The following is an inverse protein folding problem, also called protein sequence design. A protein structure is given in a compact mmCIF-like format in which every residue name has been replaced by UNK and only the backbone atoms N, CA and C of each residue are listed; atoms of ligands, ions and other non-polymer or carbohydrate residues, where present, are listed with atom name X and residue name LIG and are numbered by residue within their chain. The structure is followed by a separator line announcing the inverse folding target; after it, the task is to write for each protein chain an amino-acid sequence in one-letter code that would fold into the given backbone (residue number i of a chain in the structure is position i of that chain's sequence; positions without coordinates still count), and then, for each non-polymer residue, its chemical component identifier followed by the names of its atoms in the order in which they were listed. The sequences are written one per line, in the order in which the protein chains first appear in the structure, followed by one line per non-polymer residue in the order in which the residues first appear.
data_IF_589923568954
#
_entry.id   IF_589923568954
#
_cell.length_a   1.000
_cell.length_b   1.000
_cell.length_c   1.000
_cell.angle_alpha   90.00
_cell.angle_beta   90.00
_cell.angle_gamma   90.00
#
_symmetry.space_group_name_H-M   'P 1'
#
loop_
_entity.id
_entity.type
_entity.pdbx_description
1 polymer ?
#
# COMPACT_ATOMS: atom_id res chain seq x y z
N UNK A 1 -13.77 15.03 10.11
CA UNK A 1 -14.02 13.56 10.11
C UNK A 1 -13.20 12.77 10.48
N UNK A 2 -12.74 12.29 11.54
CA UNK A 2 -11.79 11.51 12.38
C UNK A 2 -12.00 10.07 11.95
N UNK A 3 -10.73 9.33 11.44
CA UNK A 3 -11.17 7.56 11.14
C UNK A 3 -11.07 7.11 12.56
N UNK A 4 -11.44 7.97 13.83
CA UNK A 4 -10.49 7.02 14.70
C UNK A 4 -11.35 5.71 15.80
N UNK A 5 -12.93 5.02 14.83
CA UNK A 5 -13.46 4.35 15.61
C UNK A 5 -13.32 3.08 15.06
N UNK A 6 -12.87 2.78 13.85
CA UNK A 6 -13.19 1.80 13.36
C UNK A 6 -12.32 0.24 13.56
N UNK A 7 -11.22 0.75 14.64
CA UNK A 7 -10.22 -0.37 14.87
C UNK A 7 -10.36 -1.20 16.46
N UNK A 8 -11.46 -0.13 17.06
CA UNK A 8 -11.51 -0.65 18.01
C UNK A 8 -11.91 -2.38 17.88
N UNK A 9 -12.77 -2.57 17.31
CA UNK A 9 -13.41 -4.18 17.04
C UNK A 9 -12.56 -5.09 16.40
N UNK A 10 -11.48 -4.96 16.08
CA UNK A 10 -9.80 -5.95 16.13
C UNK A 10 -8.91 -6.09 16.97
N UNK A 11 -9.10 -4.93 18.06
CA UNK A 11 -8.00 -5.31 19.67
C UNK A 11 -6.98 -4.24 19.59
N UNK A 12 -7.35 -3.58 18.39
CA UNK A 12 -6.14 -2.89 18.14
C UNK A 12 -6.31 -1.09 18.51
N UNK A 13 -5.70 -0.78 19.56
CA UNK A 13 -5.48 0.81 19.60
C UNK A 13 -4.78 1.25 18.55
N UNK A 14 -5.08 2.21 17.91
CA UNK A 14 -4.77 3.28 16.86
C UNK A 14 -4.42 4.44 17.91
N UNK A 15 -3.10 4.89 18.36
CA UNK A 15 -3.32 6.24 18.61
C UNK A 15 -2.83 7.10 16.99
N UNK A 16 -3.48 8.52 17.59
CA UNK A 16 -3.58 9.30 16.64
C UNK A 16 -2.52 9.89 15.63
N UNK A 17 -1.43 9.26 16.00
CA UNK A 17 -0.49 9.78 15.62
C UNK A 17 0.28 9.40 14.39
N UNK A 18 -0.41 8.35 13.64
CA UNK A 18 0.21 7.48 12.78
C UNK A 18 0.13 8.07 11.56
N UNK A 19 0.28 10.04 11.24
CA UNK A 19 0.47 10.04 9.94
C UNK A 19 2.18 10.08 9.66
N UNK A 20 1.76 8.52 8.98
CA UNK A 20 3.31 8.20 7.84
C UNK A 20 4.06 9.10 7.34
N UNK A 21 4.73 10.43 7.88
CA UNK A 21 5.68 11.42 6.91
C UNK A 21 6.62 10.21 6.72
N UNK A 22 6.94 9.41 5.56
CA UNK A 22 8.47 8.99 5.03
C UNK A 22 9.40 10.51 4.40
N UNK A 23 10.12 10.65 5.86
CA UNK A 23 11.03 11.53 5.35
C UNK A 23 12.44 11.08 4.78
N UNK A 24 12.87 11.09 3.49
CA UNK A 24 13.41 10.67 2.40
C UNK A 24 14.38 11.63 2.19
N UNK A 25 15.83 11.61 2.63
CA UNK A 25 16.44 12.63 2.68
C UNK A 25 18.08 11.82 1.79
N UNK A 26 17.28 11.90 0.32
CA UNK A 26 18.40 11.63 -0.61
C UNK A 26 19.86 12.15 -0.34
N UNK A 27 20.68 11.53 0.24
CA UNK A 27 22.30 11.71 0.68
C UNK A 27 22.65 12.13 -1.18
N UNK A 28 22.78 13.23 -1.56
CA UNK A 28 23.58 13.36 -2.42
C UNK A 28 25.16 13.53 -1.57
N UNK A 29 25.73 12.73 -1.78
CA UNK A 29 26.83 12.62 -1.29
C UNK A 29 27.98 13.87 -2.35
N UNK A 30 27.96 15.25 -1.94
CA UNK A 30 28.93 16.06 -2.50
C UNK A 30 30.04 16.19 -1.72
N UNK A 31 31.15 15.37 -3.13
CA UNK A 31 31.98 15.68 -3.21
C UNK A 31 32.60 17.13 -3.10
N UNK A 32 33.18 17.60 -2.25
CA UNK A 32 33.55 19.00 -2.19
C UNK A 32 34.97 18.54 -2.63
N UNK A 33 35.06 19.40 -3.71
CA UNK A 33 36.82 20.00 -4.33
C UNK A 33 36.96 21.27 -4.50
N UNK A 34 37.03 22.34 -3.46
CA UNK A 34 37.70 23.38 -3.39
C UNK A 34 38.07 24.49 -4.62
N UNK A 35 37.39 25.44 -5.23
CA UNK A 35 38.20 26.34 -5.65
C UNK A 35 37.33 27.98 -6.05
N UNK A 36 37.53 28.54 -4.79
CA UNK A 36 37.34 29.52 -4.83
C UNK A 36 37.58 30.56 -6.77
N UNK A 37 36.78 31.17 -7.35
CA UNK A 37 36.95 31.68 -8.43
C UNK A 37 35.76 32.85 -8.47
N UNK A 38 35.67 34.76 -7.91
CA UNK A 38 34.83 35.52 -8.21
C UNK A 38 34.63 35.54 -10.14
N UNK A 39 33.61 35.78 -10.66
CA UNK A 39 32.61 35.75 -11.46
C UNK A 39 32.39 36.85 -11.97
N UNK A 40 33.04 37.43 -13.19
CA UNK A 40 32.77 38.97 -13.86
C UNK A 40 31.69 38.96 -14.87
N UNK A 41 30.51 39.93 -14.49
CA UNK A 41 29.22 39.63 -15.51
C UNK A 41 29.30 39.81 -16.81
N UNK A 42 29.28 38.25 -17.60
CA UNK A 42 29.37 38.61 -18.93
C UNK A 42 27.88 37.37 -19.44
N UNK A 43 26.78 38.18 -20.28
CA UNK A 43 26.10 37.58 -20.76
C UNK A 43 26.17 35.82 -20.97
N UNK A 44 25.61 35.01 -20.40
CA UNK A 44 25.45 33.88 -21.14
C UNK A 44 24.44 33.54 -22.63
N UNK A 45 25.03 33.30 -23.27
CA UNK A 45 24.08 32.70 -24.57
C UNK A 45 24.12 31.03 -24.03
N UNK A 46 23.13 30.70 -23.68
CA UNK A 46 22.73 29.24 -23.54
C UNK A 46 23.18 28.54 -25.08
N UNK A 47 24.19 27.80 -24.93
CA UNK A 47 24.67 26.44 -25.53
C UNK A 47 23.52 25.45 -25.42
N UNK A 48 22.43 25.38 -26.23
CA UNK A 48 21.57 24.18 -25.99
C UNK A 48 22.13 22.79 -26.32
N UNK A 49 23.39 22.61 -25.63
CA UNK A 49 24.33 21.08 -26.12
C UNK A 49 22.93 19.69 -26.13
N UNK A 50 22.53 19.67 -26.94
CA UNK A 50 21.73 18.53 -27.39
C UNK A 50 21.36 17.36 -26.61
N UNK A 51 23.21 17.07 -26.45
CA UNK A 51 23.47 15.71 -25.29
C UNK A 51 22.93 15.48 -24.12
N UNK A 52 22.34 16.33 -23.46
CA UNK A 52 22.04 16.63 -22.15
C UNK A 52 21.29 15.32 -22.01
N UNK A 53 21.72 14.24 -21.59
CA UNK A 53 21.25 13.27 -20.98
C UNK A 53 19.86 13.75 -20.24
N UNK A 54 18.43 13.73 -20.67
CA UNK A 54 17.22 14.26 -19.98
C UNK A 54 17.21 13.19 -19.01
N UNK A 55 17.51 13.76 -17.81
CA UNK A 55 17.65 13.08 -16.04
C UNK A 55 16.08 12.44 -16.40
N UNK A 56 15.79 11.50 -16.72
CA UNK A 56 14.60 11.09 -16.63
C UNK A 56 13.77 10.36 -15.41
N UNK A 57 13.86 11.98 -14.54
CA UNK A 57 13.38 11.34 -13.20
C UNK A 57 11.75 11.61 -13.48
N UNK A 58 11.31 11.42 -14.23
CA UNK A 58 9.82 11.37 -14.40
C UNK A 58 9.19 10.35 -14.18
N UNK A 59 8.65 10.16 -13.15
CA UNK A 59 7.29 8.96 -12.91
C UNK A 59 6.88 8.09 -13.92
N UNK A 60 6.91 7.17 -13.74
CA UNK A 60 6.09 6.07 -14.98
C UNK A 60 5.32 4.88 -13.91
N UNK A 61 4.14 4.57 -15.09
CA UNK A 61 3.98 3.19 -14.38
C UNK A 61 4.30 2.21 -14.42
N UNK A 62 4.82 1.73 -13.38
CA UNK A 62 5.66 0.11 -13.27
C UNK A 62 6.60 0.84 -12.12
N UNK A 63 6.86 1.87 -12.03
CA UNK A 63 8.23 2.19 -11.35
C UNK A 63 7.96 1.84 -9.55
N UNK A 64 9.01 1.29 -8.80
CA UNK A 64 8.87 1.55 -7.75
C UNK A 64 9.41 2.37 -6.83
N UNK A 65 8.06 2.41 -5.44
CA UNK A 65 8.32 3.45 -4.53
C UNK A 65 8.75 2.64 -3.18
N UNK A 66 9.50 3.26 -2.35
CA UNK A 66 9.97 2.40 -1.07
C UNK A 66 9.81 3.79 0.20
N UNK A 67 9.03 2.83 1.21
CA UNK A 67 9.05 2.98 2.44
C UNK A 67 9.78 2.91 3.52
N UNK A 68 9.77 2.78 4.19
CA UNK A 68 9.99 2.35 5.59
C UNK A 68 9.72 1.05 6.03
N UNK A 69 8.04 0.31 5.36
CA UNK A 69 7.74 0.10 5.85
C UNK A 69 7.30 -1.15 4.45
N UNK A 70 7.21 -0.57 3.01
CA UNK A 70 6.71 -1.53 1.89
C UNK A 70 7.07 -0.80 1.17
N UNK A 71 7.11 -1.84 -0.15
CA UNK A 71 7.46 -1.10 -1.80
C UNK A 71 5.86 -0.48 -2.20
N UNK A 72 5.70 -0.10 -2.82
CA UNK A 72 4.63 0.65 -3.53
C UNK A 72 5.39 0.44 -5.41
N UNK A 73 4.21 -0.14 -5.98
CA UNK A 73 4.24 0.24 -7.27
C UNK A 73 3.20 0.98 -7.99
N UNK A 74 3.72 1.92 -8.93
CA UNK A 74 3.36 3.12 -9.88
C UNK A 74 2.02 2.31 -10.27
N UNK A 75 0.91 2.71 -10.13
CA UNK A 75 -0.33 1.86 -11.35
C UNK A 75 -1.02 3.07 -12.50
N UNK A 76 -0.69 4.29 -11.69
CA UNK A 76 -1.46 5.70 -12.17
C UNK A 76 -0.29 6.78 -12.35
N UNK A 77 -0.73 7.36 -13.30
CA UNK A 77 0.16 8.93 -13.16
C UNK A 77 -1.25 10.14 -13.94
N UNK A 78 -1.15 9.95 -14.79
CA UNK A 78 -2.46 10.28 -15.57
C UNK A 78 -4.18 10.30 -14.64
N UNK A 79 -4.34 11.59 -14.05
CA UNK A 79 -6.00 12.03 -13.27
C UNK A 79 -5.67 11.77 -11.64
N UNK A 80 -4.70 11.35 -11.46
CA UNK A 80 -4.46 11.01 -9.77
C UNK A 80 -3.47 9.66 -9.57
N UNK A 81 -2.30 10.09 -9.00
CA UNK A 81 -1.23 9.47 -8.81
C UNK A 81 -2.08 8.03 -7.74
N UNK A 82 -2.01 7.13 -8.14
CA UNK A 82 -2.39 5.58 -7.89
C UNK A 82 -1.15 4.66 -8.15
N UNK A 83 -1.17 4.41 -6.74
CA UNK A 83 0.26 3.04 -6.44
C UNK A 83 -0.35 1.42 -6.22
N UNK A 84 -0.08 0.46 -6.12
CA UNK A 84 -0.24 -0.81 -5.29
C UNK A 84 0.46 -1.31 -4.49
N UNK A 85 0.09 -1.70 -3.28
CA UNK A 85 0.72 -2.28 -2.30
C UNK A 85 1.50 -3.25 -2.69
N UNK A 86 2.70 -3.39 -2.95
CA UNK A 86 3.76 -4.36 -3.68
C UNK A 86 4.00 -5.47 -2.82
N UNK A 87 4.94 -5.42 -1.80
CA UNK A 87 5.50 -5.83 -1.07
C UNK A 87 5.88 -5.36 0.77
N UNK A 88 5.49 -6.12 2.05
CA UNK A 88 6.09 -5.97 3.05
C UNK A 88 7.33 -6.04 3.31
N UNK A 89 8.49 -4.88 4.39
CA UNK A 89 9.82 -5.08 4.62
C UNK A 89 9.83 -6.04 5.17
N UNK A 90 9.22 -5.77 6.53
CA UNK A 90 9.20 -6.50 7.71
C UNK A 90 8.52 -7.67 7.68
N UNK A 91 8.66 -9.02 7.41
CA UNK A 91 8.04 -10.36 7.12
C UNK A 91 7.61 -11.02 9.40
N UNK A 92 8.11 -10.42 9.65
CA UNK A 92 8.17 -10.55 11.32
C UNK A 92 6.82 -9.50 11.74
N UNK A 93 6.54 -8.66 11.06
CA UNK A 93 5.44 -7.69 11.50
C UNK A 93 4.43 -8.95 11.96
N UNK A 94 3.32 -8.40 13.10
CA UNK A 94 2.57 -9.55 13.58
C UNK A 94 0.83 -8.69 13.23
N UNK A 95 1.06 -7.25 12.98
CA UNK A 95 -0.42 -6.59 12.47
C UNK A 95 0.49 -5.37 11.73
N UNK A 96 -0.37 -5.08 10.42
CA UNK A 96 0.15 -3.85 9.84
C UNK A 96 -1.28 -3.33 8.87
N UNK A 97 -1.37 -2.36 8.13
CA UNK A 97 -2.12 -1.89 7.33
C UNK A 97 -1.84 -1.68 5.88
N UNK A 98 -3.18 -1.32 4.98
CA UNK A 98 -2.93 -0.93 3.62
C UNK A 98 -3.19 0.30 3.59
N UNK A 99 -2.83 1.51 3.34
CA UNK A 99 -3.10 2.87 3.69
C UNK A 99 -4.23 3.31 2.56
N UNK A 100 -4.55 4.44 2.70
CA UNK A 100 -5.76 4.61 2.12
C UNK A 100 -4.98 5.26 0.72
N UNK A 101 -3.87 6.43 1.17
CA UNK A 101 -2.92 6.95 0.61
C UNK A 101 -1.52 6.94 1.31
N UNK A 102 -0.86 7.27 0.81
CA UNK A 102 1.11 6.99 0.90
C UNK A 102 1.99 8.39 0.13
N UNK A 103 2.43 8.91 1.41
CA UNK A 103 3.13 10.47 0.76
C UNK A 103 4.53 9.88 0.89
N UNK A 104 5.31 10.47 -0.75
CA UNK A 104 7.04 10.12 -1.02
C UNK A 104 7.00 11.15 -1.87
N UNK A 105 8.16 11.52 -1.49
CA UNK A 105 8.66 12.44 -2.20
C UNK A 105 8.06 13.83 -2.23
N UNK A 106 7.14 14.25 -1.40
CA UNK A 106 5.96 15.07 -1.96
C UNK A 106 4.93 14.63 -2.50
N UNK A 107 4.96 13.82 -3.08
CA UNK A 107 3.42 13.35 -3.63
C UNK A 107 2.77 12.22 -3.02
N UNK A 108 1.48 12.94 -3.27
CA UNK A 108 0.58 12.14 -2.07
C UNK A 108 -0.20 10.93 -3.09
N UNK A 109 0.03 9.59 -3.04
CA UNK A 109 -0.18 8.79 -4.51
C UNK A 109 -1.71 7.59 -3.32
N UNK A 110 -2.86 7.58 -4.16
CA UNK A 110 -3.51 6.56 -3.66
C UNK A 110 -3.49 5.19 -3.71
N UNK A 111 -3.24 4.06 -2.20
CA UNK A 111 -3.31 3.30 -2.79
C UNK A 111 -4.69 2.04 -3.59
N UNK A 112 -4.63 1.79 -4.79
CA UNK A 112 -5.60 1.41 -4.74
C UNK A 112 -5.74 -0.44 -5.20
N UNK A 113 -4.77 -0.90 -4.82
CA UNK A 113 -4.14 -2.44 -4.80
C UNK A 113 -3.57 -2.42 -4.26
N UNK A 114 -3.33 -4.34 -4.04
CA UNK A 114 -2.68 -5.53 -3.11
C UNK A 114 -2.31 -6.11 -3.74
N UNK A 115 -0.90 -5.98 -4.49
CA UNK A 115 0.01 -7.03 -5.33
C UNK A 115 -0.39 -8.55 -5.46
N UNK A 116 0.33 -9.09 -6.50
CA UNK A 116 0.76 -10.30 -6.02
C UNK A 116 1.43 -11.02 -5.19
N UNK A 117 1.37 -11.41 -4.56
CA UNK A 117 2.21 -11.99 -3.72
C UNK A 117 2.56 -11.47 -2.87
N UNK A 118 2.07 -10.12 -2.59
CA UNK A 118 2.27 -8.62 -1.40
C UNK A 118 2.76 -9.51 -0.11
N UNK A 119 1.77 -10.75 0.62
CA UNK A 119 2.30 -11.10 1.68
C UNK A 119 2.39 -12.22 2.03
N UNK A 120 3.03 -13.25 1.10
CA UNK A 120 3.03 -14.28 0.08
C UNK A 120 3.73 -15.36 1.34
N UNK A 121 3.34 -16.65 2.11
CA UNK A 121 3.84 -17.16 2.82
C UNK A 121 4.31 -16.24 4.50
N UNK A 122 3.24 -15.29 4.81
CA UNK A 122 4.13 -14.69 5.75
C UNK A 122 2.80 -15.37 7.00
N UNK A 123 4.08 -16.21 8.07
CA UNK A 123 3.54 -16.71 8.89
C UNK A 123 3.52 -15.84 10.06
N UNK A 124 4.10 -14.75 10.30
CA UNK A 124 4.27 -13.66 11.32
C UNK A 124 2.99 -12.49 11.55
N UNK A 125 2.24 -12.45 10.32
CA UNK A 125 1.20 -11.37 10.23
C UNK A 125 0.13 -12.21 10.89
N UNK A 126 -0.18 -11.46 12.00
CA UNK A 126 -1.71 -11.81 12.38
C UNK A 126 -3.00 -11.11 12.40
N UNK A 127 -2.91 -9.87 12.13
CA UNK A 127 -3.68 -8.68 12.08
C UNK A 127 -3.37 -7.73 10.55
N UNK A 128 -4.38 -7.77 9.79
CA UNK A 128 -4.43 -6.74 8.64
C UNK A 128 -5.70 -6.06 8.81
N UNK A 129 -5.58 -4.32 8.30
CA UNK A 129 -6.34 -3.79 7.84
C UNK A 129 -6.27 -2.95 6.48
N UNK A 130 -7.17 -3.75 5.67
CA UNK A 130 -7.23 -2.60 4.39
C UNK A 130 -8.32 -2.03 3.95
N UNK A 131 -7.15 -0.32 3.34
CA UNK A 131 -8.06 1.14 3.63
C UNK A 131 -9.08 1.17 2.29
N UNK A 132 -9.32 2.14 2.44
CA UNK A 132 -10.61 2.18 2.02
C UNK A 132 -10.92 2.42 0.43
N UNK A 133 -9.56 3.13 -0.11
CA UNK A 133 -9.13 2.86 -1.38
C UNK A 133 -9.03 1.70 -2.21
N UNK A 134 -9.13 1.12 -1.61
CA UNK A 134 -8.16 -0.70 -2.30
C UNK A 134 -9.63 -1.21 -3.02
N UNK A 135 -9.31 -1.38 -4.48
CA UNK A 135 -10.35 -1.49 -5.60
C UNK A 135 -10.00 -2.98 -5.72
N UNK A 136 -8.63 -3.34 -5.75
CA UNK A 136 -8.47 -4.75 -6.11
C UNK A 136 -7.31 -5.69 -5.01
N UNK A 137 -7.66 -7.04 -5.19
CA UNK A 137 -6.59 -7.57 -4.33
C UNK A 137 -5.93 -8.61 -5.29
N UNK A 138 -4.86 -8.88 -5.66
CA UNK A 138 -4.41 -9.43 -6.91
C UNK A 138 -3.91 -11.13 -6.57
N UNK A 139 -3.81 -12.18 -7.36
CA UNK A 139 -3.56 -13.37 -6.82
C UNK A 139 -2.54 -14.03 -6.29
N UNK A 140 -2.67 -14.49 -4.93
CA UNK A 140 -2.35 -14.95 -3.97
C UNK A 140 -1.28 -14.21 -3.00
N UNK A 141 -2.18 -12.68 -2.90
CA UNK A 141 -1.83 -11.80 -1.97
C UNK A 141 -1.51 -11.79 -0.75
N UNK A 142 -2.11 -12.53 0.06
CA UNK A 142 -2.52 -13.18 1.22
C UNK A 142 -2.11 -14.85 1.45
N UNK A 143 -1.90 -15.24 0.29
CA UNK A 143 -1.78 -16.96 0.21
C UNK A 143 -0.55 -17.46 1.76
N UNK A 144 -0.83 -18.61 2.43
CA UNK A 144 -0.24 -18.94 3.03
C UNK A 144 0.12 -18.03 4.37
N UNK A 145 -0.77 -17.09 4.57
CA UNK A 145 -0.78 -16.47 6.03
C UNK A 145 -1.16 -16.97 7.19
N UNK A 146 -0.50 -18.51 7.51
CA UNK A 146 -1.37 -19.24 8.31
C UNK A 146 -1.76 -18.36 9.51
N UNK A 147 -1.36 -17.45 10.32
CA UNK A 147 -1.04 -16.75 11.65
C UNK A 147 -1.98 -16.04 11.66
N UNK A 148 -2.68 -15.51 10.20
CA UNK A 148 -4.08 -14.45 10.01
C UNK A 148 -4.80 -14.69 10.71
N UNK A 149 -5.19 -13.91 11.77
CA UNK A 149 -6.52 -13.87 12.90
C UNK A 149 -7.78 -13.05 12.43
N UNK A 150 -7.03 -11.80 12.32
CA UNK A 150 -8.05 -10.81 11.78
C UNK A 150 -7.51 -10.04 10.44
N UNK A 151 -8.71 -9.91 9.56
CA UNK A 151 -8.84 -9.00 8.25
C UNK A 151 -10.30 -7.69 8.53
N UNK A 152 -9.76 -6.78 8.85
CA UNK A 152 -10.33 -5.81 8.30
C UNK A 152 -10.32 -5.45 7.01
N UNK A 153 -11.71 -4.87 6.65
CA UNK A 153 -11.69 -4.42 4.90
C UNK A 153 -13.05 -3.13 5.03
N UNK A 154 -12.06 -2.27 4.94
CA UNK A 154 -12.87 -0.89 4.98
C UNK A 154 -12.78 -0.48 3.49
N UNK A 155 -12.81 -0.84 2.29
CA UNK A 155 -12.70 -0.43 1.54
C UNK A 155 -14.66 -0.85 0.66
N UNK A 156 -15.38 0.00 -0.15
CA UNK A 156 -16.32 -0.54 -0.20
C UNK A 156 -16.53 -0.50 -2.45
N UNK A 157 -15.38 -0.24 -2.16
CA UNK A 157 -14.55 -0.31 -3.79
C UNK A 157 -14.52 -1.85 -4.71
N UNK A 158 -14.10 -2.80 -3.56
CA UNK A 158 -13.79 -3.85 -4.11
C UNK A 158 -14.56 -4.68 -4.96
N UNK A 159 -14.70 -4.93 -6.34
CA UNK A 159 -15.77 -5.35 -7.17
C UNK A 159 -15.81 -6.80 -7.16
N UNK A 160 -16.79 -7.45 -8.42
CA UNK A 160 -16.57 -8.91 -8.69
C UNK A 160 -15.70 -9.20 -9.43
N UNK A 161 -14.52 -10.26 -9.34
CA UNK A 161 -13.57 -10.28 -9.75
C UNK A 161 -12.46 -9.52 -9.76
N UNK A 162 -12.09 -8.76 -8.35
CA UNK A 162 -11.44 -8.05 -8.39
C UNK A 162 -10.67 -8.25 -7.08
N UNK A 163 -11.01 -9.72 -6.71
CA UNK A 163 -10.10 -10.28 -6.00
C UNK A 163 -9.25 -11.44 -6.67
N UNK A 164 -8.38 -11.65 -7.07
CA UNK A 164 -7.65 -12.82 -7.85
C UNK A 164 -7.29 -14.33 -6.83
N UNK A 165 -7.22 -14.77 -7.83
CA UNK A 165 -7.49 -16.58 -7.94
C UNK A 165 -6.23 -16.95 -6.75
N UNK A 166 -7.18 -17.46 -5.76
CA UNK A 166 -5.92 -17.97 -4.46
C UNK A 166 -5.53 -17.13 -3.07
N UNK A 167 -6.04 -15.96 -3.35
CA UNK A 167 -5.87 -14.24 -2.33
C UNK A 167 -5.79 -15.05 -1.22
N UNK A 168 -6.88 -15.56 -0.52
CA UNK A 168 -6.99 -15.89 0.84
C UNK A 168 -6.47 -17.28 1.14
N UNK A 169 -5.93 -18.49 -0.24
CA UNK A 169 -5.77 -19.49 0.32
C UNK A 169 -4.84 -20.10 0.99
N UNK A 170 -5.07 -21.12 2.07
CA UNK A 170 -4.40 -21.49 3.07
C UNK A 170 -3.95 -20.42 3.80
N UNK A 171 -4.60 -19.74 4.59
CA UNK A 171 -4.62 -18.63 5.42
C UNK A 171 -5.18 -19.35 6.33
N UNK A 172 -5.03 -18.85 8.13
CA UNK A 172 -5.79 -19.41 9.28
C UNK A 172 -6.88 -19.65 9.02
N UNK A 173 -7.72 -21.41 9.21
CA UNK A 173 -8.84 -21.69 8.93
C UNK A 173 -9.98 -20.85 9.87
N UNK A 174 -9.73 -20.24 10.84
CA UNK A 174 -10.51 -19.66 12.17
C UNK A 174 -10.18 -18.17 11.83
N UNK A 175 -10.03 -17.66 10.78
CA UNK A 175 -9.41 -16.12 10.47
C UNK A 175 -11.25 -15.46 10.83
N UNK A 176 -11.10 -14.29 10.90
CA UNK A 176 -12.16 -13.41 11.56
C UNK A 176 -12.22 -12.70 10.54
N UNK A 177 -12.98 -11.93 9.61
CA UNK A 177 -13.44 -11.23 8.96
C UNK A 177 -14.23 -10.07 8.86
N UNK A 178 -13.92 -8.86 9.03
CA UNK A 178 -14.74 -7.94 8.99
C UNK A 178 -14.75 -7.20 8.04
N UNK A 179 -16.62 -6.57 8.07
CA UNK A 179 -16.63 -5.77 6.23
C UNK A 179 -17.36 -5.05 6.38
N UNK A 180 -17.67 -3.86 5.54
CA UNK A 180 -18.83 -2.99 6.14
C UNK A 180 -20.02 -3.48 6.00
N UNK A 181 -20.98 -3.03 6.49
CA UNK A 181 -22.44 -4.00 6.44
C UNK A 181 -23.23 -3.43 4.80
N UNK A 182 -22.71 -2.92 4.39
CA UNK A 182 -23.34 -2.62 2.78
C UNK A 182 -23.31 -3.37 2.16
N UNK A 183 -21.60 -3.76 2.23
CA UNK A 183 -20.91 -4.61 1.33
C UNK A 183 -21.03 -6.37 1.81
N UNK A 184 -21.67 -6.35 2.61
CA UNK A 184 -22.14 -8.00 3.36
C UNK A 184 -21.90 -8.82 2.69
N UNK A 185 -23.08 -9.05 1.62
CA UNK A 185 -23.49 -10.12 0.86
C UNK A 185 -22.12 -10.41 -0.16
N UNK A 186 -21.55 -9.26 -0.78
CA UNK A 186 -21.06 -8.86 -1.98
C UNK A 186 -19.86 -9.61 -1.60
N UNK A 187 -18.86 -8.95 -0.48
CA UNK A 187 -18.09 -9.67 -0.04
C UNK A 187 -17.84 -10.81 0.86
N UNK A 188 -18.34 -11.42 1.41
CA UNK A 188 -18.76 -13.17 1.46
C UNK A 188 -18.66 -13.92 0.24
N UNK A 189 -19.52 -13.52 -0.90
CA UNK A 189 -19.25 -14.29 -2.05
C UNK A 189 -18.07 -14.23 -2.77
N UNK A 190 -17.36 -13.07 -2.64
CA UNK A 190 -16.13 -12.52 -3.11
C UNK A 190 -14.99 -13.67 -2.25
N UNK A 191 -14.87 -13.11 -1.51
CA UNK A 191 -14.02 -13.83 -0.84
C UNK A 191 -13.70 -15.43 -0.40
N UNK A 192 -14.61 -15.66 -0.22
CA UNK A 192 -15.12 -17.78 -0.50
C UNK A 192 -14.48 -18.16 -2.09
N UNK A 193 -15.12 -17.33 -3.35
CA UNK A 193 -14.30 -17.98 -4.37
C UNK A 193 -12.75 -17.23 -4.51
N UNK A 194 -12.12 -16.43 -3.70
CA UNK A 194 -10.73 -16.10 -3.43
C UNK A 194 -10.01 -16.94 -2.92
N UNK A 195 -10.86 -18.31 -2.13
CA UNK A 195 -10.33 -19.46 -0.94
C UNK A 195 -9.71 -18.97 0.10
N UNK A 196 -11.07 -18.18 1.40
CA UNK A 196 -11.37 -18.28 2.27
C UNK A 196 -11.71 -19.42 2.49
N UNK A 197 -11.42 -19.92 3.57
CA UNK A 197 -11.51 -21.38 4.17
C UNK A 197 -12.93 -20.93 5.00
N UNK A 198 -13.55 -22.24 4.70
CA UNK A 198 -15.63 -22.61 4.88
C UNK A 198 -15.82 -22.31 6.69
N UNK A 199 -14.56 -22.62 7.41
CA UNK A 199 -14.28 -22.30 8.94
C UNK A 199 -14.34 -20.65 9.35
N UNK A 200 -13.84 -20.21 8.45
CA UNK A 200 -13.67 -18.36 8.34
C UNK A 200 -14.98 -17.93 9.12
N UNK A 201 -14.90 -16.77 9.60
CA UNK A 201 -15.94 -16.12 10.36
C UNK A 201 -15.66 -14.56 9.82
N UNK A 202 -16.92 -14.08 9.14
CA UNK A 202 -17.42 -12.96 8.12
C UNK A 202 -18.80 -11.89 9.15
N UNK A 203 -17.95 -10.66 9.45
CA UNK A 203 -18.56 -10.30 10.26
C UNK A 203 -18.85 -8.94 9.66
N UNK A 204 -20.60 -8.03 10.10
CA UNK A 204 -20.64 -6.74 9.58
C UNK A 204 -20.18 -6.07 10.38
N UNK A 205 -19.43 -5.14 10.11
CA UNK A 205 -19.02 -3.54 10.67
C UNK A 205 -20.58 -2.50 10.82
N UNK A 206 -20.61 -2.02 11.50
CA UNK A 206 -21.89 -0.91 11.67
C UNK A 206 -20.86 0.09 11.69
N UNK A 207 -21.02 1.18 10.65
CA UNK A 207 -20.61 2.07 10.55
C UNK A 207 -21.25 3.10 11.52
N UNK A 208 -20.85 4.11 12.47
CA UNK A 208 -21.49 4.63 12.84
C UNK A 208 -22.14 5.81 12.64
#
# INVERSE_FOLDING_TARGET
YTPNNILAYAGMSVTNDMILTAHWTKQIQKTDDNKNQVVDDKKYELDYDADDEIDDDTLMVGDELETDQAIYTITETEGGYCVEYSELFDDDLKSTYIPDTVAIDGIVYRVTSIGEKAFYKNTSLKNIVIGSNVEKIDAKAFYGCTSLNSIVINSTKLASGKIGANAFKKINKNVRVYVLASKYKAYKKMLKKAGIGSKAKIYKMRTR
#
